data_IF_745184691672
#
_entry.id   IF_745184691672
#
_cell.length_a   1.000
_cell.length_b   1.000
_cell.length_c   1.000
_cell.angle_alpha   90.00
_cell.angle_beta   90.00
_cell.angle_gamma   90.00
#
_symmetry.space_group_name_H-M   'P 1'
#
loop_
_entity.id
_entity.type
_entity.pdbx_description
1 polymer ?
#
# COMPACT_ATOMS: atom_id res chain seq x y z
N UNK A 1 -13.52 8.01 10.30
CA UNK A 1 -13.26 6.77 9.81
C UNK A 1 -11.55 6.35 10.02
N UNK A 2 -11.57 5.26 10.26
CA UNK A 2 -10.46 4.52 10.63
C UNK A 2 -9.33 4.34 9.30
N UNK A 3 -8.12 4.73 9.42
CA UNK A 3 -7.66 4.00 8.97
C UNK A 3 -6.26 3.09 8.95
N UNK A 4 -6.34 1.19 8.76
CA UNK A 4 -5.60 0.22 9.03
C UNK A 4 -4.86 -0.13 7.55
N UNK A 5 -3.26 -0.05 8.36
CA UNK A 5 -2.65 -0.80 7.23
C UNK A 5 -2.23 -2.50 8.05
N UNK A 6 -1.95 -3.11 6.97
CA UNK A 6 -1.73 -4.27 6.84
C UNK A 6 -0.19 -4.72 6.20
N UNK A 7 0.97 -5.07 6.99
CA UNK A 7 1.99 -5.17 6.43
C UNK A 7 2.31 -6.62 6.33
N UNK A 8 2.81 -6.64 5.45
CA UNK A 8 3.72 -8.42 5.27
C UNK A 8 3.93 -8.16 4.12
N UNK A 9 4.65 -9.80 3.43
CA UNK A 9 5.08 -10.07 2.33
C UNK A 9 3.66 -10.71 1.82
N UNK A 10 4.06 -11.02 0.32
CA UNK A 10 2.65 -11.93 -0.76
C UNK A 10 2.43 -13.21 0.22
N UNK A 11 0.96 -13.75 0.54
CA UNK A 11 1.01 -14.94 1.16
C UNK A 11 0.85 -15.27 2.47
N UNK A 12 1.16 -13.81 3.37
CA UNK A 12 1.18 -14.01 4.71
C UNK A 12 -0.24 -13.99 5.30
N UNK A 13 -1.74 -13.66 4.19
CA UNK A 13 -2.66 -13.89 4.84
C UNK A 13 -3.33 -12.68 4.91
N UNK A 14 -3.02 -11.08 4.21
CA UNK A 14 -3.42 -10.58 4.61
C UNK A 14 -4.87 -10.22 3.27
N UNK A 15 -4.99 -10.98 2.39
CA UNK A 15 -6.02 -10.84 1.51
C UNK A 15 -7.03 -11.68 2.01
N UNK A 16 -7.26 -12.52 3.10
CA UNK A 16 -7.90 -13.62 3.73
C UNK A 16 -8.32 -12.30 4.75
N UNK A 17 -7.60 -11.51 5.30
CA UNK A 17 -8.15 -10.46 6.01
C UNK A 17 -9.22 -9.65 5.90
N UNK A 18 -8.41 -8.89 4.73
CA UNK A 18 -9.38 -7.79 4.11
C UNK A 18 -10.09 -8.10 3.74
N UNK A 19 -10.53 -9.57 3.21
CA UNK A 19 -12.05 -10.33 2.54
C UNK A 19 -12.75 -10.85 4.03
N UNK A 20 -12.58 -10.84 4.72
CA UNK A 20 -13.24 -10.78 5.75
C UNK A 20 -13.95 -9.76 6.53
N UNK A 21 -13.13 -8.56 6.61
CA UNK A 21 -13.18 -7.64 7.12
C UNK A 21 -14.82 -6.95 6.12
N UNK A 22 -14.29 -6.72 4.38
CA UNK A 22 -15.27 -6.40 3.79
C UNK A 22 -16.59 -7.11 4.10
N UNK A 23 -16.16 -8.33 4.09
CA UNK A 23 -18.28 -9.26 4.69
C UNK A 23 -19.05 -8.89 6.37
N UNK A 24 -18.12 -8.17 7.03
CA UNK A 24 -18.69 -7.84 8.24
C UNK A 24 -18.69 -6.56 7.99
N UNK A 25 -18.10 -5.56 7.58
CA UNK A 25 -18.38 -4.16 7.66
C UNK A 25 -19.23 -3.88 6.19
N UNK A 26 -19.33 -3.23 6.07
CA UNK A 26 -20.63 -2.08 5.34
C UNK A 26 -20.19 -1.34 4.53
N UNK A 27 -19.35 -0.86 5.13
CA UNK A 27 -17.88 0.45 4.14
C UNK A 27 -16.50 0.09 4.16
N UNK A 28 -16.18 -1.04 3.42
CA UNK A 28 -15.31 -1.28 3.55
C UNK A 28 -14.36 -0.82 1.92
N UNK A 29 -13.46 -0.24 2.39
CA UNK A 29 -11.94 0.29 1.08
C UNK A 29 -11.07 -0.31 1.17
N UNK A 30 -10.73 -0.76 0.27
CA UNK A 30 -9.60 -1.81 0.11
C UNK A 30 -8.83 -1.65 -0.37
N UNK A 31 -6.81 -1.35 -0.28
CA UNK A 31 -6.23 -0.68 -1.31
C UNK A 31 -4.84 -1.23 -1.07
N UNK A 32 -4.16 -0.99 -1.66
CA UNK A 32 -2.87 -1.24 -1.26
C UNK A 32 -1.52 -0.47 -1.66
N UNK A 33 0.18 -0.58 -1.59
CA UNK A 33 1.47 -0.39 -1.91
C UNK A 33 2.18 -1.04 -2.28
N UNK A 34 2.76 -0.89 -2.77
CA UNK A 34 2.84 0.26 -3.99
C UNK A 34 1.36 0.62 -5.09
N UNK A 35 0.71 1.66 -4.87
CA UNK A 35 -0.45 1.92 -5.43
C UNK A 35 -0.59 2.07 -6.74
N UNK A 36 -1.56 2.23 -7.41
CA UNK A 36 -1.91 2.54 -8.72
C UNK A 36 -1.79 3.64 -9.70
N UNK A 37 -1.23 4.66 -8.68
CA UNK A 37 -0.87 5.79 -9.26
C UNK A 37 0.50 6.24 -10.05
N UNK A 38 1.52 7.19 -10.58
CA UNK A 38 2.24 7.22 -11.23
C UNK A 38 3.92 6.74 -10.50
N UNK A 39 3.74 7.15 -9.19
CA UNK A 39 4.79 6.46 -8.88
C UNK A 39 4.59 4.77 -8.25
N UNK A 40 3.75 4.64 -8.13
CA UNK A 40 3.22 2.96 -7.41
C UNK A 40 4.12 2.24 -8.58
N UNK A 41 3.12 2.93 -9.97
CA UNK A 41 3.89 2.26 -11.11
C UNK A 41 5.34 2.07 -11.41
N UNK A 42 5.88 3.03 -11.40
CA UNK A 42 7.39 3.44 -11.32
C UNK A 42 8.39 2.47 -10.16
N UNK A 43 7.52 1.95 -9.07
CA UNK A 43 8.36 1.15 -8.29
C UNK A 43 8.23 -0.24 -8.65
N UNK A 44 6.89 -0.33 -9.04
CA UNK A 44 6.61 -1.73 -9.80
C UNK A 44 7.66 -1.95 -11.15
N UNK A 45 7.25 -1.39 -11.93
CA UNK A 45 8.33 -1.58 -13.14
C UNK A 45 10.27 -1.62 -12.80
N UNK A 46 10.27 -0.83 -12.24
CA UNK A 46 11.63 -1.14 -11.27
C UNK A 46 12.14 -2.20 -10.55
N UNK A 47 11.10 -3.23 -9.75
CA UNK A 47 11.04 -4.45 -9.09
C UNK A 47 11.43 -4.96 -10.49
N UNK A 48 10.87 -5.23 -11.36
CA UNK A 48 10.84 -6.18 -12.46
C UNK A 48 12.11 -6.12 -13.63
N UNK A 49 12.98 -4.70 -12.94
CA UNK A 49 14.38 -4.80 -13.55
C UNK A 49 15.12 -5.41 -12.63
N UNK A 50 15.09 -5.71 -11.22
CA UNK A 50 16.16 -6.18 -9.67
C UNK A 50 15.80 -4.95 -8.83
N UNK A 51 14.86 -3.62 -9.48
CA UNK A 51 15.10 -2.47 -8.25
C UNK A 51 15.85 -1.97 -8.83
N UNK A 52 16.22 -0.63 -8.19
CA UNK A 52 17.16 0.35 -8.43
C UNK A 52 18.34 0.20 -7.98
N UNK A 53 19.92 0.47 -8.21
CA UNK A 53 20.65 0.12 -7.23
C UNK A 53 20.87 0.99 -5.96
N UNK A 54 20.18 1.94 -5.37
CA UNK A 54 20.30 2.02 -4.11
C UNK A 54 19.42 2.05 -3.11
N UNK A 55 19.32 1.85 -1.85
CA UNK A 55 18.17 0.87 -1.13
C UNK A 55 17.18 2.61 -0.67
N UNK A 56 18.50 3.71 -0.62
CA UNK A 56 17.95 5.25 -0.42
C UNK A 56 17.10 5.27 -1.44
N UNK A 57 16.82 5.16 -2.60
CA UNK A 57 15.92 5.57 -3.79
C UNK A 57 14.80 4.97 -3.54
N UNK A 58 14.92 3.72 -3.13
CA UNK A 58 13.82 2.24 -2.81
C UNK A 58 12.62 2.68 -1.93
N UNK A 59 13.73 3.40 -0.92
CA UNK A 59 12.74 4.02 0.04
C UNK A 59 12.12 4.98 0.27
N UNK A 60 12.47 6.23 -0.46
CA UNK A 60 12.02 7.45 -0.94
C UNK A 60 11.07 7.28 -1.41
N UNK A 61 10.97 6.33 -2.39
CA UNK A 61 10.16 6.30 -3.61
C UNK A 61 8.94 5.57 -2.80
N UNK A 62 9.32 4.69 -2.27
CA UNK A 62 8.14 3.67 -1.49
C UNK A 62 7.03 5.65 -0.63
N UNK A 63 8.02 6.07 0.06
CA UNK A 63 7.74 7.35 1.03
C UNK A 63 6.74 7.84 0.02
N UNK A 64 7.30 8.46 -1.06
CA UNK A 64 6.55 9.62 -2.06
C UNK A 64 5.62 8.80 -2.63
N UNK A 65 5.07 7.28 -2.78
CA UNK A 65 3.92 6.79 -2.97
C UNK A 65 3.02 6.93 -2.10
N UNK A 66 3.48 6.78 -0.81
CA UNK A 66 2.65 6.44 0.18
C UNK A 66 1.76 8.17 0.12
N UNK A 67 2.61 8.87 0.14
CA UNK A 67 1.77 10.39 0.77
C UNK A 67 1.03 10.61 -0.56
N UNK A 68 1.41 10.35 -2.01
CA UNK A 68 0.65 10.32 -3.17
C UNK A 68 -0.70 9.59 -3.17
N UNK A 69 -0.43 8.29 -2.42
CA UNK A 69 -1.69 7.82 -2.76
C UNK A 69 -2.33 8.25 -1.67
N UNK A 70 -1.76 8.09 -0.23
CA UNK A 70 -3.07 8.75 0.83
C UNK A 70 -4.00 10.24 -0.19
N UNK A 71 -3.41 10.96 -0.51
CA UNK A 71 -3.83 12.36 -0.96
C UNK A 71 -4.64 11.93 -2.18
N UNK A 72 -4.18 11.32 -3.17
CA UNK A 72 -5.12 10.74 -4.21
C UNK A 72 -6.18 9.52 -3.97
N UNK A 73 -6.63 8.74 -2.74
CA UNK A 73 -6.75 7.55 -2.95
C UNK A 73 -7.38 7.34 -1.86
N UNK A 74 -6.72 7.45 -0.71
CA UNK A 74 -6.84 6.85 0.66
C UNK A 74 -7.96 8.55 1.82
N UNK A 75 -7.55 9.63 1.81
CA UNK A 75 -8.00 10.72 2.21
C UNK A 75 -9.59 10.73 1.50
N UNK A 76 -9.90 10.91 0.49
CA UNK A 76 -11.26 11.07 -0.31
C UNK A 76 -12.20 9.90 0.20
N UNK A 77 -11.68 8.60 0.62
CA UNK A 77 -12.51 7.69 1.10
C UNK A 77 -13.20 7.61 2.00
N UNK A 78 -11.72 8.05 3.11
CA UNK A 78 -11.62 8.08 4.68
C UNK A 78 -13.00 9.32 4.54
N UNK A 79 -13.19 10.61 3.82
CA UNK A 79 -14.05 11.60 3.69
C UNK A 79 -15.48 11.03 3.48
N UNK A 80 -15.72 10.19 2.50
CA UNK A 80 -16.92 9.78 2.21
C UNK A 80 -17.42 8.70 3.44
N UNK A 81 -16.65 8.44 4.66
CA UNK A 81 -17.13 7.69 5.88
C UNK A 81 -16.46 6.08 5.31
N UNK A 82 -15.93 6.12 4.26
CA UNK A 82 -15.69 4.63 4.59
C UNK A 82 -13.97 4.24 5.50
N UNK A 83 -14.44 2.45 6.00
CA UNK A 83 -13.31 2.57 6.66
C UNK A 83 -11.83 1.87 5.60
N UNK A 84 -10.82 2.30 5.61
CA UNK A 84 -9.80 1.99 4.55
C UNK A 84 -8.82 1.24 5.05
N UNK A 85 -8.48 0.15 4.51
CA UNK A 85 -7.50 -0.81 5.12
C UNK A 85 -6.50 -1.08 3.51
N UNK A 86 -4.91 -0.22 3.95
CA UNK A 86 -4.26 -0.59 3.08
C UNK A 86 -3.61 -1.90 2.87
N UNK A 87 -3.36 -2.96 1.84
CA UNK A 87 -2.33 -4.14 2.06
C UNK A 87 -0.72 -2.97 1.66
N UNK A 88 0.18 -3.37 2.13
CA UNK A 88 1.31 -3.20 2.37
C UNK A 88 2.62 -4.37 2.18
N UNK A 89 2.93 -3.98 0.86
CA UNK A 89 3.84 -5.11 0.47
C UNK A 89 5.69 -4.69 1.29
N UNK A 90 5.67 -5.40 1.97
CA UNK A 90 7.63 -5.42 2.47
C UNK A 90 8.31 -5.97 2.39
N UNK A 91 9.27 -5.39 1.19
CA UNK A 91 10.78 -6.57 1.13
C UNK A 91 11.85 -5.98 1.91
N UNK A 92 12.21 -7.19 2.16
CA UNK A 92 13.29 -7.28 3.39
C UNK A 92 14.59 -6.07 3.57
N UNK A 93 14.91 -6.00 1.85
CA UNK A 93 16.07 -4.78 2.13
C UNK A 93 15.43 -3.56 2.02
N UNK A 94 14.67 -3.35 1.73
CA UNK A 94 13.49 -2.34 2.71
C UNK A 94 13.64 -1.58 3.46
N UNK A 95 12.78 -2.39 4.94
CA UNK A 95 12.15 -2.47 5.59
C UNK A 95 13.27 -1.88 6.81
N UNK A 96 14.82 -2.59 6.26
CA UNK A 96 16.11 -2.52 7.15
C UNK A 96 16.91 -1.06 6.68
N UNK A 97 16.34 0.06 6.01
CA UNK A 97 16.70 0.81 5.12
C UNK A 97 16.83 2.38 6.28
#
# INVERSE_FOLDING_TARGET
>A
MPFVAIEGIDGSGKSTVISHLAGILPRVYATREPSGGPIGRLIKEWALRGGSSDPHVDALLFAADRIEHYRREVKPKLMEGFLVVTERYVESSIAYQ
#
